data_IF_451489940479
#
_entry.id   IF_451489940479
#
_cell.length_a   1.000
_cell.length_b   1.000
_cell.length_c   1.000
_cell.angle_alpha   90.00
_cell.angle_beta   90.00
_cell.angle_gamma   90.00
#
_symmetry.space_group_name_H-M   'P 1'
#
loop_
_entity.id
_entity.type
_entity.pdbx_description
1 polymer ?
#
# COMPACT_ATOMS: atom_id res chain seq x y z
N UNK A 1 3.61 -40.48 -1.91
CA UNK A 1 3.93 -39.63 -2.50
C UNK A 1 2.78 -38.50 -3.25
N UNK A 2 2.40 -37.47 -2.59
CA UNK A 2 1.55 -36.49 -3.29
C UNK A 2 2.43 -35.16 -4.34
N UNK A 3 2.05 -35.34 -5.32
CA UNK A 3 2.60 -34.59 -6.48
C UNK A 3 2.78 -33.26 -5.90
N UNK A 4 3.99 -32.93 -5.94
CA UNK A 4 4.20 -31.12 -6.40
C UNK A 4 3.65 -31.05 -7.29
N UNK A 5 2.12 -30.04 -7.12
CA UNK A 5 1.41 -29.78 -8.46
C UNK A 5 2.30 -28.63 -8.61
N UNK A 6 2.73 -28.35 -9.94
CA UNK A 6 3.37 -27.05 -10.79
C UNK A 6 3.33 -25.73 -10.04
N UNK A 7 3.45 -25.06 -8.96
CA UNK A 7 3.01 -23.91 -8.48
C UNK A 7 3.29 -23.00 -9.52
N UNK A 8 4.60 -23.18 -10.05
CA UNK A 8 5.13 -22.03 -11.85
C UNK A 8 3.92 -21.99 -12.10
N UNK A 9 3.00 -22.80 -12.44
CA UNK A 9 1.78 -22.74 -14.07
C UNK A 9 0.58 -22.01 -13.16
N UNK A 10 0.06 -22.34 -12.23
CA UNK A 10 -0.71 -21.47 -11.40
C UNK A 10 -0.14 -19.92 -11.01
N UNK A 11 1.03 -20.04 -10.64
CA UNK A 11 1.53 -18.35 -10.50
C UNK A 11 1.61 -17.64 -12.19
N UNK A 12 1.91 -18.50 -13.39
CA UNK A 12 1.65 -17.77 -14.31
C UNK A 12 0.35 -17.27 -14.69
N UNK A 13 -0.39 -17.93 -14.71
CA UNK A 13 -1.98 -17.57 -14.80
C UNK A 13 -2.86 -16.60 -14.01
N UNK A 14 -2.24 -16.82 -13.04
CA UNK A 14 -2.57 -15.26 -12.11
C UNK A 14 -2.36 -14.14 -12.57
N UNK A 15 -1.27 -13.97 -12.89
CA UNK A 15 0.29 -12.94 -13.36
C UNK A 15 -0.50 -12.56 -14.45
N UNK A 16 -1.41 -13.78 -15.51
CA UNK A 16 -1.99 -12.95 -16.66
C UNK A 16 -3.37 -11.90 -16.40
N UNK A 17 -4.06 -12.70 -15.35
CA UNK A 17 -5.57 -12.33 -15.30
C UNK A 17 -5.10 -10.97 -13.65
N UNK A 18 -4.00 -10.53 -13.49
CA UNK A 18 -3.58 -9.00 -12.60
C UNK A 18 -2.78 -8.27 -13.37
N UNK A 19 -2.43 -8.00 -14.30
CA UNK A 19 -2.04 -6.76 -15.36
C UNK A 19 -3.03 -5.53 -15.41
N UNK A 20 -2.97 -4.94 -14.70
CA UNK A 20 -3.59 -3.78 -15.11
C UNK A 20 -3.13 -2.04 -15.65
N UNK A 21 -3.36 -1.23 -16.34
CA UNK A 21 -2.42 -0.41 -16.99
C UNK A 21 -3.43 0.63 -16.19
N UNK A 22 -2.29 1.27 -15.56
CA UNK A 22 -3.19 2.94 -15.07
C UNK A 22 -3.16 4.51 -16.21
N UNK A 23 -4.32 4.48 -15.90
CA UNK A 23 -4.87 6.06 -16.95
C UNK A 23 -3.73 6.74 -16.82
N UNK A 24 -2.92 7.54 -17.98
CA UNK A 24 -2.09 8.42 -17.81
C UNK A 24 -2.80 9.63 -16.69
N UNK A 25 -3.93 10.37 -16.48
CA UNK A 25 -4.08 11.26 -16.15
C UNK A 25 -4.15 10.72 -14.58
N UNK A 26 -4.35 9.68 -14.24
CA UNK A 26 -4.07 9.05 -12.61
C UNK A 26 -2.46 9.40 -12.29
N UNK A 27 -1.55 8.89 -13.24
CA UNK A 27 -0.16 9.03 -13.26
C UNK A 27 -0.04 10.22 -12.85
N UNK A 28 -0.39 11.43 -13.97
CA UNK A 28 -0.09 13.10 -14.21
C UNK A 28 -0.12 13.69 -12.73
N UNK A 29 -1.61 13.32 -12.27
CA UNK A 29 -2.20 13.81 -11.00
C UNK A 29 -0.79 13.92 -9.53
N UNK A 30 -0.90 12.56 -9.85
CA UNK A 30 -0.24 11.44 -8.44
C UNK A 30 1.35 12.01 -8.73
N UNK A 31 2.28 11.93 -10.05
CA UNK A 31 3.55 12.66 -9.65
C UNK A 31 3.88 13.84 -9.87
N UNK A 32 2.47 15.03 -10.13
CA UNK A 32 3.21 16.61 -9.98
C UNK A 32 2.67 16.67 -8.07
N UNK A 33 2.89 15.98 -7.50
CA UNK A 33 3.46 16.34 -6.27
C UNK A 33 5.07 15.94 -6.17
N UNK A 34 5.91 15.20 -7.00
CA UNK A 34 6.92 14.67 -6.58
C UNK A 34 8.38 15.13 -7.80
N UNK A 35 7.63 16.21 -8.39
CA UNK A 35 8.73 16.72 -9.39
C UNK A 35 10.24 16.99 -9.23
N UNK A 36 10.65 17.37 -8.17
CA UNK A 36 11.43 17.77 -7.42
C UNK A 36 12.54 16.60 -7.19
N UNK A 37 11.58 15.38 -6.59
CA UNK A 37 12.09 13.97 -5.99
C UNK A 37 13.12 13.36 -7.31
N UNK A 38 12.51 13.64 -8.60
CA UNK A 38 12.92 12.90 -9.97
C UNK A 38 14.25 13.88 -10.25
N UNK A 39 14.54 15.08 -9.55
CA UNK A 39 15.77 15.72 -10.60
C UNK A 39 16.93 14.67 -10.41
N UNK A 40 17.85 14.76 -11.73
CA UNK A 40 18.76 14.05 -11.71
C UNK A 40 19.40 12.48 -10.87
N UNK A 41 17.68 12.12 -10.83
CA UNK A 41 17.80 10.65 -10.93
C UNK A 41 17.44 9.28 -12.39
N UNK A 42 18.10 8.07 -11.75
CA UNK A 42 17.05 6.96 -12.57
C UNK A 42 16.12 6.48 -12.42
N UNK A 43 14.89 6.37 -12.96
CA UNK A 43 13.65 5.95 -12.60
C UNK A 43 13.79 5.15 -13.28
N UNK A 44 13.13 3.89 -12.89
CA UNK A 44 13.06 2.03 -13.16
C UNK A 44 11.31 2.29 -13.10
N UNK A 45 10.68 1.60 -14.18
CA UNK A 45 9.70 1.35 -14.49
C UNK A 45 9.27 -0.08 -15.12
N UNK A 46 9.36 -0.94 -14.10
CA UNK A 46 8.99 -2.03 -14.01
C UNK A 46 7.65 -2.87 -13.99
N UNK A 47 7.81 -3.84 -14.85
CA UNK A 47 5.93 -4.77 -14.93
C UNK A 47 5.15 -4.16 -15.53
N UNK A 48 5.42 -3.28 -16.26
CA UNK A 48 4.58 -2.70 -17.61
C UNK A 48 5.58 -2.90 -19.19
N UNK A 49 4.79 -3.25 -20.27
CA UNK A 49 5.30 -2.99 -21.84
C UNK A 49 5.47 -1.48 -21.62
N UNK A 50 6.55 -1.05 -21.95
CA UNK A 50 7.15 0.35 -22.28
C UNK A 50 6.61 1.18 -23.29
N UNK A 51 6.17 -0.18 -24.69
CA UNK A 51 5.46 0.70 -25.65
C UNK A 51 3.94 0.94 -25.77
N UNK A 52 3.30 0.59 -24.13
CA UNK A 52 2.01 0.77 -23.76
C UNK A 52 1.93 1.21 -22.30
N UNK A 53 3.07 1.36 -21.40
CA UNK A 53 2.85 1.28 -20.27
C UNK A 53 2.84 3.28 -20.16
N UNK A 54 1.71 3.64 -19.36
CA UNK A 54 1.75 5.20 -19.25
C UNK A 54 2.34 5.86 -18.42
N UNK A 55 3.62 5.25 -17.36
CA UNK A 55 4.40 5.51 -16.80
C UNK A 55 5.74 5.84 -17.42
N UNK A 56 5.75 4.92 -18.80
CA UNK A 56 7.11 5.09 -19.55
C UNK A 56 6.68 6.46 -20.29
N UNK A 57 5.72 6.19 -20.68
CA UNK A 57 5.27 7.72 -21.87
C UNK A 57 4.93 9.07 -20.88
N UNK A 58 4.91 8.67 -19.19
CA UNK A 58 5.41 10.12 -18.78
C UNK A 58 6.30 10.20 -18.99
N UNK A 59 7.50 9.47 -17.64
CA UNK A 59 8.77 9.95 -17.89
C UNK A 59 9.80 10.39 -19.20
N UNK A 60 9.13 9.82 -19.88
CA UNK A 60 9.88 9.89 -21.25
C UNK A 60 9.56 11.24 -21.62
N UNK A 61 8.67 11.58 -22.01
CA UNK A 61 7.96 13.18 -22.30
C UNK A 61 8.19 14.24 -21.73
N UNK A 62 8.15 14.06 -19.89
CA UNK A 62 8.76 15.09 -18.81
C UNK A 62 10.33 14.47 -18.79
N UNK A 63 11.23 14.03 -19.34
CA UNK A 63 12.42 13.84 -19.23
C UNK A 63 12.90 15.16 -18.88
N UNK A 64 13.06 15.67 -20.24
CA UNK A 64 14.17 17.09 -19.63
C UNK A 64 13.19 18.09 -18.55
N UNK A 65 11.71 18.31 -18.74
CA UNK A 65 11.06 19.08 -17.32
C UNK A 65 11.49 18.38 -15.82
N UNK A 66 11.61 17.24 -16.21
CA UNK A 66 11.76 16.69 -14.42
C UNK A 66 13.72 16.31 -13.90
N UNK A 67 13.94 16.74 -15.14
CA UNK A 67 15.70 16.76 -15.09
C UNK A 67 16.23 15.27 -14.71
N UNK A 68 15.41 14.25 -15.54
CA UNK A 68 15.97 12.95 -15.02
C UNK A 68 17.14 12.83 -15.71
N UNK A 69 18.12 11.75 -14.80
CA UNK A 69 19.45 11.05 -15.21
C UNK A 69 19.25 10.10 -16.25
N UNK A 70 18.43 8.84 -16.57
CA UNK A 70 18.20 8.07 -17.39
C UNK A 70 16.64 7.49 -16.76
N UNK A 71 15.64 6.99 -17.45
CA UNK A 71 14.68 6.26 -17.74
C UNK A 71 14.99 4.62 -18.42
N UNK A 72 14.80 4.05 -16.88
CA UNK A 72 14.70 2.25 -17.44
C UNK A 72 13.24 1.71 -17.50
N UNK A 73 12.79 0.48 -17.96
CA UNK A 73 12.00 0.08 -18.09
C UNK A 73 12.29 -1.55 -18.68
N UNK A 74 11.64 -2.41 -17.77
CA UNK A 74 12.09 -3.78 -18.07
C UNK A 74 10.44 -4.31 -18.64
N UNK A 75 10.53 -5.17 -19.72
CA UNK A 75 8.80 -6.17 -19.93
C UNK A 75 9.32 -7.37 -19.35
N UNK A 76 8.06 -7.90 -18.94
CA UNK A 76 8.15 -9.18 -18.51
C UNK A 76 7.19 -10.58 -19.90
N UNK A 77 7.98 -11.33 -20.24
CA UNK A 77 7.31 -12.19 -21.03
C UNK A 77 8.30 -12.84 -22.04
N UNK A 78 8.03 -13.66 -22.57
CA UNK A 78 8.52 -14.88 -23.58
C UNK A 78 9.73 -13.66 -24.00
N UNK A 79 9.45 -12.73 -24.53
CA UNK A 79 10.20 -11.33 -25.74
C UNK A 79 10.55 -10.44 -24.30
N UNK A 80 11.52 -10.57 -23.80
CA UNK A 80 11.78 -9.78 -22.60
C UNK A 80 12.51 -8.83 -23.17
N UNK A 81 12.32 -7.73 -22.48
CA UNK A 81 13.45 -6.62 -23.05
C UNK A 81 13.58 -5.95 -22.23
N UNK A 82 14.54 -4.74 -21.84
CA UNK A 82 15.06 -3.50 -21.15
C UNK A 82 14.58 -2.44 -22.17
N UNK A 83 14.11 -1.72 -21.70
CA UNK A 83 14.14 0.15 -22.54
C UNK A 83 14.85 0.98 -21.85
N UNK A 84 15.86 1.76 -22.56
CA UNK A 84 16.67 2.52 -21.68
C UNK A 84 16.43 4.05 -22.05
N UNK A 85 16.51 5.02 -21.98
CA UNK A 85 16.57 6.68 -22.42
C UNK A 85 17.31 7.25 -21.66
N UNK A 86 17.96 8.03 -22.04
CA UNK A 86 19.07 9.22 -21.29
C UNK A 86 19.07 10.34 -22.17
N UNK A 87 18.02 10.65 -22.44
CA UNK A 87 17.89 12.09 -23.76
C UNK A 87 18.45 11.86 -24.86
N UNK A 88 18.27 12.45 -25.34
CA UNK A 88 18.49 12.99 -27.31
C UNK A 88 17.29 13.19 -28.38
N UNK A 89 17.32 14.18 -29.18
CA UNK A 89 17.12 14.27 -30.54
C UNK A 89 17.29 13.42 -31.53
N UNK A 90 18.00 12.45 -31.50
CA UNK A 90 18.60 11.65 -32.59
C UNK A 90 17.18 10.69 -32.86
N UNK A 91 16.50 10.79 -34.22
CA UNK A 91 15.99 9.93 -34.51
C UNK A 91 15.63 8.19 -33.82
N UNK A 92 17.07 7.52 -33.81
CA UNK A 92 17.79 6.37 -33.35
C UNK A 92 17.59 5.93 -32.13
N UNK A 93 17.81 7.01 -31.45
CA UNK A 93 17.47 7.09 -29.82
C UNK A 93 16.38 7.93 -28.76
N UNK A 94 15.67 8.27 -30.14
CA UNK A 94 14.42 8.92 -29.32
C UNK A 94 13.55 8.67 -28.51
N UNK A 95 12.86 7.29 -28.98
CA UNK A 95 12.50 6.71 -28.11
C UNK A 95 12.23 5.72 -27.05
N UNK A 96 13.72 5.66 -27.20
CA UNK A 96 14.85 4.78 -26.09
C UNK A 96 15.73 3.62 -26.73
N UNK A 97 16.18 3.43 -26.66
CA UNK A 97 17.02 1.51 -26.70
C UNK A 97 17.26 0.91 -26.36
N UNK A 98 16.18 -0.35 -26.68
CA UNK A 98 15.64 -1.29 -26.89
C UNK A 98 16.68 -2.71 -26.74
N UNK A 99 17.06 -3.24 -25.58
CA UNK A 99 17.91 -4.41 -25.34
C UNK A 99 17.03 -5.76 -24.95
N UNK A 100 17.45 -6.67 -25.82
CA UNK A 100 17.10 -8.06 -25.44
C UNK A 100 17.28 -8.27 -23.98
N UNK A 101 16.22 -9.02 -23.13
CA UNK A 101 17.36 -9.80 -21.48
C UNK A 101 17.34 -11.26 -22.22
N UNK A 102 18.58 -11.60 -20.74
CA UNK A 102 18.80 -13.05 -20.92
C UNK A 102 17.52 -13.63 -20.54
N UNK A 103 16.76 -13.32 -19.73
CA UNK A 103 15.62 -14.34 -18.91
C UNK A 103 14.22 -13.52 -19.57
N UNK A 104 13.49 -14.18 -19.12
CA UNK A 104 12.28 -13.42 -18.79
C UNK A 104 11.56 -12.08 -18.09
N UNK A 105 12.39 -11.69 -17.99
CA UNK A 105 12.47 -10.35 -17.69
C UNK A 105 11.96 -10.17 -15.99
N UNK A 106 11.31 -11.01 -15.27
CA UNK A 106 10.94 -11.64 -14.13
C UNK A 106 11.54 -10.37 -12.95
N UNK A 107 10.77 -9.35 -12.68
CA UNK A 107 11.76 -8.32 -11.83
C UNK A 107 12.69 -9.46 -10.05
N UNK A 108 12.05 -9.94 -9.86
CA UNK A 108 13.52 -11.17 -9.23
C UNK A 108 14.02 -11.72 -9.59
N UNK A 109 14.36 -11.39 -11.11
CA UNK A 109 15.90 -12.21 -11.87
C UNK A 109 16.82 -11.49 -11.27
N UNK A 110 17.91 -12.00 -11.41
CA UNK A 110 19.38 -11.54 -10.96
C UNK A 110 19.34 -10.31 -12.09
N UNK A 111 19.14 -10.16 -13.52
CA UNK A 111 19.33 -9.24 -14.16
C UNK A 111 18.37 -8.10 -14.00
N UNK A 112 17.17 -8.46 -13.57
CA UNK A 112 16.37 -7.40 -13.37
C UNK A 112 16.63 -6.46 -11.74
N UNK A 113 17.33 -7.65 -10.90
CA UNK A 113 17.75 -7.07 -9.56
C UNK A 113 19.12 -6.29 -10.03
N UNK A 114 19.39 -6.67 -11.16
CA UNK A 114 21.25 -5.78 -11.14
C UNK A 114 20.33 -3.97 -11.30
N UNK A 115 19.25 -3.87 -12.46
CA UNK A 115 19.16 -3.27 -13.18
C UNK A 115 18.05 -2.36 -11.62
N UNK A 116 17.55 -2.76 -10.89
CA UNK A 116 17.04 -2.33 -9.46
C UNK A 116 18.49 -1.58 -9.02
N UNK A 117 19.46 -2.28 -8.74
CA UNK A 117 20.45 -1.57 -7.88
C UNK A 117 21.37 -0.08 -8.72
N UNK A 118 20.87 -0.13 -9.70
CA UNK A 118 21.73 0.90 -10.59
C UNK A 118 20.33 1.94 -10.81
N UNK A 119 19.57 1.66 -10.42
CA UNK A 119 18.17 2.62 -10.13
C UNK A 119 18.37 3.60 -9.06
N UNK A 120 17.51 5.09 -8.99
CA UNK A 120 17.63 5.55 -7.72
C UNK A 120 16.01 5.27 -7.02
N UNK A 121 15.29 5.31 -8.58
CA UNK A 121 13.47 5.70 -8.11
C UNK A 121 12.96 3.99 -8.51
N UNK A 122 12.06 3.42 -7.87
CA UNK A 122 10.68 2.75 -8.83
C UNK A 122 9.87 3.16 -9.10
N UNK A 123 9.08 3.60 -10.06
CA UNK A 123 7.60 3.99 -9.78
C UNK A 123 7.20 3.13 -11.26
N UNK A 124 6.03 2.33 -10.67
CA UNK A 124 5.26 1.16 -11.51
C UNK A 124 3.95 0.85 -10.86
N UNK A 125 3.14 0.02 -11.60
CA UNK A 125 2.23 -0.56 -11.20
C UNK A 125 2.49 -2.10 -11.30
N UNK A 126 2.84 -2.80 -10.26
CA UNK A 126 3.06 -3.89 -10.07
C UNK A 126 1.94 -4.98 -10.11
N UNK A 127 1.95 -5.84 -10.58
CA UNK A 127 0.66 -7.17 -10.51
C UNK A 127 0.19 -6.91 -8.87
N UNK A 128 -1.06 -6.85 -8.19
CA UNK A 128 -1.21 -6.77 -6.92
C UNK A 128 -0.75 -8.42 -5.72
N UNK A 129 -1.09 -9.56 -7.03
CA UNK A 129 -0.64 -10.68 -6.05
C UNK A 129 0.78 -10.81 -5.72
N UNK A 130 1.60 -10.06 -6.23
CA UNK A 130 3.45 -9.96 -6.36
C UNK A 130 3.33 -8.67 -5.41
N UNK A 131 2.73 -7.64 -5.49
CA UNK A 131 2.62 -6.65 -4.37
C UNK A 131 4.07 -6.87 -3.19
N UNK A 132 3.74 -7.61 -2.67
CA UNK A 132 4.92 -7.66 -1.22
C UNK A 132 5.98 -8.32 -1.68
N UNK A 133 6.37 -9.16 -2.60
CA UNK A 133 7.76 -9.54 -3.22
C UNK A 133 8.50 -8.17 -3.86
N UNK A 134 7.60 -7.62 -5.00
CA UNK A 134 7.99 -6.10 -5.71
C UNK A 134 8.77 -5.14 -3.91
N UNK A 135 7.76 -5.02 -3.15
CA UNK A 135 8.18 -4.25 -2.32
C UNK A 135 8.98 -4.68 -0.75
N UNK A 136 9.33 -6.25 -0.71
CA UNK A 136 10.42 -6.69 -0.26
C UNK A 136 11.47 -6.18 -1.07
N UNK A 137 11.59 -6.87 -2.03
CA UNK A 137 13.42 -6.60 -2.87
C UNK A 137 13.41 -4.90 -3.06
N UNK A 138 12.80 -3.81 -3.02
CA UNK A 138 12.98 -2.55 -3.18
C UNK A 138 13.29 -1.88 -1.96
N UNK A 139 12.94 -2.32 -1.09
CA UNK A 139 13.29 -2.36 0.42
C UNK A 139 14.39 -2.80 0.64
N UNK A 140 15.08 -4.30 0.20
CA UNK A 140 16.35 -4.84 0.42
C UNK A 140 17.06 -3.60 -0.32
N UNK A 141 17.44 -3.28 -1.53
CA UNK A 141 17.98 -2.53 -2.17
C UNK A 141 17.81 -1.23 -1.80
N UNK A 142 17.05 -0.64 -0.61
CA UNK A 142 16.57 1.12 0.29
C UNK A 142 16.80 1.88 -1.15
N UNK A 143 15.73 1.73 -2.24
CA UNK A 143 15.27 2.41 -3.18
C UNK A 143 13.86 3.14 -2.52
N UNK A 144 14.20 4.25 -3.62
CA UNK A 144 13.12 5.17 -3.04
C UNK A 144 12.02 4.56 -3.99
N UNK A 145 10.79 4.65 -3.93
CA UNK A 145 9.71 4.36 -4.81
C UNK A 145 8.41 5.21 -4.90
N UNK A 146 7.68 4.85 -5.61
CA UNK A 146 6.45 5.25 -5.76
C UNK A 146 5.17 4.22 -6.53
N UNK A 147 4.52 3.21 -5.98
CA UNK A 147 3.85 2.19 -6.36
C UNK A 147 2.61 1.98 -6.01
N UNK A 148 1.37 1.30 -7.37
CA UNK A 148 0.24 1.25 -7.48
C UNK A 148 0.22 0.17 -6.67
N UNK A 149 -0.97 -0.28 -5.24
CA UNK A 149 -1.02 -1.21 -4.72
C UNK A 149 -2.43 -0.99 -4.02
N UNK A 150 -2.82 -2.50 -4.12
CA UNK A 150 -4.48 -2.76 -2.98
C UNK A 150 -3.86 -1.97 -1.61
N UNK A 151 -4.92 -1.69 -0.97
CA UNK A 151 -4.61 -1.20 0.50
C UNK A 151 -5.19 -1.98 1.50
N UNK A 152 -5.10 -3.24 1.06
CA UNK A 152 -5.03 -3.95 1.52
C UNK A 152 -3.95 -4.65 1.86
N UNK A 153 -2.38 -4.59 1.28
CA UNK A 153 -1.26 -4.51 1.18
C UNK A 153 -0.78 -4.10 2.78
N UNK A 154 -1.25 -2.57 3.45
CA UNK A 154 -0.81 -2.38 4.04
C UNK A 154 -1.21 -2.80 5.75
N UNK A 155 -1.90 -4.11 5.52
CA UNK A 155 -2.40 -5.07 6.26
C UNK A 155 -1.29 -6.30 6.73
N UNK A 156 -0.32 -6.33 5.49
CA UNK A 156 0.70 -7.44 5.49
C UNK A 156 1.29 -7.25 7.18
N UNK A 157 2.31 -8.16 6.83
CA UNK A 157 3.22 -8.36 8.39
C UNK A 157 4.36 -7.70 7.79
N UNK A 158 4.53 -7.61 6.50
CA UNK A 158 6.47 -6.92 6.26
C UNK A 158 6.26 -5.61 5.46
N UNK A 159 4.85 -5.16 5.54
CA UNK A 159 4.51 -3.56 4.80
C UNK A 159 4.43 -2.84 6.61
N UNK A 160 3.28 -3.24 6.81
CA UNK A 160 2.66 -2.35 8.18
C UNK A 160 3.25 -1.66 9.36
N UNK A 161 4.68 -2.39 9.34
CA UNK A 161 5.89 -2.14 10.42
C UNK A 161 6.47 -0.58 9.40
N UNK A 162 6.51 -0.33 8.50
CA UNK A 162 6.94 0.64 7.58
C UNK A 162 6.10 2.28 7.71
N UNK A 163 4.91 1.82 7.88
CA UNK A 163 3.67 2.71 8.01
C UNK A 163 3.61 3.08 9.73
N UNK A 164 4.10 2.17 10.52
CA UNK A 164 4.13 2.75 12.41
C UNK A 164 5.18 3.49 11.91
N UNK A 165 6.41 3.32 11.71
CA UNK A 165 7.81 4.08 11.93
C UNK A 165 7.69 5.07 11.07
N UNK A 166 6.55 5.46 10.23
CA UNK A 166 6.59 7.06 9.15
C UNK A 166 7.71 6.64 8.25
N UNK A 167 7.84 5.47 7.92
CA UNK A 167 8.83 5.16 6.87
C UNK A 167 8.30 4.93 5.25
N UNK A 168 7.44 5.02 5.35
CA UNK A 168 6.34 5.07 3.67
C UNK A 168 4.88 5.63 4.55
N UNK A 169 4.18 6.28 3.38
CA UNK A 169 2.99 7.17 3.40
C UNK A 169 2.31 6.66 2.51
N UNK A 170 0.99 6.65 2.44
CA UNK A 170 -0.31 6.88 1.22
C UNK A 170 0.37 7.87 0.15
N UNK A 171 0.71 7.85 -1.09
CA UNK A 171 0.14 8.91 -2.11
C UNK A 171 -1.09 10.19 -1.92
N UNK A 172 -1.09 10.93 -2.50
CA UNK A 172 -2.25 12.26 -2.76
C UNK A 172 -3.57 11.88 -3.18
N UNK A 173 -2.81 10.87 -4.34
CA UNK A 173 -4.56 10.87 -4.78
C UNK A 173 -4.71 9.07 -4.86
N UNK A 174 -5.93 8.43 -5.34
CA UNK A 174 -6.39 7.10 -5.48
C UNK A 174 -7.03 6.71 -6.80
N UNK A 175 -6.70 6.20 -7.41
CA UNK A 175 -7.25 5.94 -8.93
C UNK A 175 -7.93 4.33 -8.56
N UNK A 176 -9.46 4.87 -9.10
CA UNK A 176 -10.46 4.10 -9.28
C UNK A 176 -10.86 2.82 -10.54
N UNK A 177 -10.15 3.09 -11.37
CA UNK A 177 -9.96 2.36 -12.73
C UNK A 177 -8.98 2.15 -13.56
N UNK A 178 -8.99 0.92 -13.99
CA UNK A 178 -7.40 0.49 -14.79
C UNK A 178 -8.06 0.04 -16.07
N UNK A 179 -7.21 -0.21 -17.18
CA UNK A 179 -7.33 -0.52 -18.36
C UNK A 179 -6.97 -2.57 -18.13
N UNK A 180 -7.41 -3.14 -18.33
CA UNK A 180 -7.66 -4.26 -18.82
C UNK A 180 -6.24 -4.49 -19.46
N UNK A 181 -5.51 -5.52 -20.01
CA UNK A 181 -5.03 -6.14 -21.51
C UNK A 181 -5.98 -6.03 -22.90
N UNK A 182 -7.22 -6.55 -22.58
CA UNK A 182 -8.40 -7.01 -23.18
C UNK A 182 -9.02 -5.16 -24.00
N UNK A 183 -8.50 -3.79 -23.41
CA UNK A 183 -9.14 -2.57 -23.13
C UNK A 183 -10.50 -2.23 -22.28
N UNK A 184 -10.65 -3.69 -22.09
CA UNK A 184 -12.27 -2.61 -20.95
C UNK A 184 -11.35 -2.22 -19.96
N UNK A 185 -12.03 -1.29 -18.87
CA UNK A 185 -11.89 -0.60 -17.64
C UNK A 185 -12.49 -1.33 -17.00
N UNK A 186 -11.85 -1.60 -15.89
CA UNK A 186 -12.01 -2.21 -14.24
C UNK A 186 -12.22 -1.16 -13.29
N UNK A 187 -12.85 -1.26 -12.49
CA UNK A 187 -13.01 0.08 -11.64
C UNK A 187 -12.49 -0.88 -10.21
N UNK A 188 -11.82 -0.53 -9.25
CA UNK A 188 -11.47 -0.67 -7.92
C UNK A 188 -11.40 0.24 -6.99
N UNK A 189 -12.23 -0.21 -6.22
CA UNK A 189 -12.65 0.97 -4.44
C UNK A 189 -11.06 0.83 -3.53
N UNK A 190 -9.90 -0.03 -3.85
CA UNK A 190 -9.41 -0.22 -2.70
C UNK A 190 -7.95 -0.31 -3.31
N UNK A 191 -7.70 0.90 -3.86
CA UNK A 191 -6.06 1.09 -4.79
C UNK A 191 -5.92 2.33 -4.27
N UNK A 192 -4.66 2.21 -3.84
CA UNK A 192 -3.81 3.65 -3.37
C UNK A 192 -2.16 3.46 -3.65
N UNK A 193 -1.62 4.64 -4.12
CA UNK A 193 -0.08 4.76 -4.23
C UNK A 193 0.24 4.62 -2.71
N UNK A 194 1.54 4.05 -2.92
CA UNK A 194 2.70 3.19 -1.65
C UNK A 194 3.85 4.05 -1.79
N UNK A 195 4.40 4.79 -1.07
CA UNK A 195 6.16 5.47 -1.52
C UNK A 195 6.58 6.13 -0.37
N UNK A 196 7.96 6.16 -0.35
CA UNK A 196 9.12 6.47 0.69
C UNK A 196 9.16 8.08 0.46
N UNK A 197 8.69 8.49 -0.79
CA UNK A 197 9.26 9.84 -1.38
C UNK A 197 8.68 10.92 -0.27
N UNK A 198 9.19 11.94 -0.12
CA UNK A 198 8.76 13.32 0.43
C UNK A 198 8.48 13.10 1.81
N UNK A 199 8.77 12.56 2.82
CA UNK A 199 8.19 11.83 3.91
C UNK A 199 8.17 12.68 4.83
N UNK A 200 8.53 13.81 4.86
CA UNK A 200 8.40 15.19 5.71
C UNK A 200 7.54 15.83 5.59
N UNK A 201 6.40 16.01 4.13
CA UNK A 201 5.40 16.52 3.81
C UNK A 201 4.54 15.96 4.25
N UNK A 202 4.32 14.67 5.23
CA UNK A 202 3.09 14.03 5.91
C UNK A 202 3.18 14.96 7.45
N UNK A 203 4.07 15.87 7.67
CA UNK A 203 3.95 16.57 8.90
C UNK A 203 2.76 17.75 8.34
N UNK A 204 2.97 18.14 6.96
CA UNK A 204 2.32 19.56 6.60
C UNK A 204 0.63 19.23 5.97
N UNK A 205 0.10 18.19 6.22
CA UNK A 205 -1.20 17.77 5.99
C UNK A 205 -2.23 18.08 7.03
N UNK A 206 -3.10 18.68 6.60
CA UNK A 206 -3.91 19.19 7.45
C UNK A 206 -4.18 17.88 8.61
N UNK A 207 -4.47 18.57 9.54
CA UNK A 207 -5.12 17.54 10.49
C UNK A 207 -6.42 16.99 10.45
N UNK A 208 -6.72 15.74 10.96
CA UNK A 208 -7.73 15.30 10.21
C UNK A 208 -8.80 15.46 11.48
N UNK A 209 -9.81 17.06 11.32
CA UNK A 209 -10.80 16.74 12.15
C UNK A 209 -12.23 16.62 11.66
N UNK A 210 -13.26 16.01 13.08
CA UNK A 210 -14.22 15.76 12.26
C UNK A 210 -15.60 16.27 12.96
N UNK A 211 -15.17 17.15 14.13
CA UNK A 211 -16.11 17.91 14.66
C UNK A 211 -16.99 17.29 15.50
N UNK A 212 -16.59 16.06 16.13
CA UNK A 212 -17.25 15.02 17.02
C UNK A 212 -17.03 14.97 18.18
N UNK A 213 -17.22 14.95 18.96
CA UNK A 213 -16.77 14.74 20.74
C UNK A 213 -17.51 13.44 21.21
N UNK A 214 -16.31 12.74 22.30
CA UNK A 214 -16.36 11.63 23.16
C UNK A 214 -18.20 11.96 23.49
N UNK A 215 -18.92 11.00 23.09
CA UNK A 215 -20.23 11.11 23.75
C UNK A 215 -20.48 9.84 24.51
N UNK A 216 -20.35 9.97 25.57
CA UNK A 216 -20.89 8.84 26.68
C UNK A 216 -21.62 7.64 26.10
N UNK A 217 -21.08 6.26 26.23
CA UNK A 217 -22.17 5.37 25.01
C UNK A 217 -22.00 5.04 23.17
N UNK A 218 -21.59 6.09 23.26
CA UNK A 218 -21.16 6.13 21.60
C UNK A 218 -20.47 5.13 21.00
N UNK A 219 -18.99 4.80 21.54
CA UNK A 219 -17.96 4.63 21.23
C UNK A 219 -17.90 3.46 22.20
N UNK A 220 -17.83 2.06 21.97
CA UNK A 220 -17.85 0.76 22.72
C UNK A 220 -16.40 0.62 22.91
N UNK A 221 -15.96 0.71 24.42
CA UNK A 221 -14.45 0.15 25.15
C UNK A 221 -14.18 -1.25 24.68
N UNK A 222 -13.26 -1.52 24.45
CA UNK A 222 -12.73 -2.81 23.86
C UNK A 222 -12.99 -3.49 25.62
N UNK A 223 -13.67 -4.80 24.99
CA UNK A 223 -13.43 -5.82 25.98
C UNK A 223 -11.80 -6.60 26.80
N UNK A 224 -11.13 -6.41 25.57
CA UNK A 224 -10.02 -6.97 25.99
C UNK A 224 -8.41 -6.39 26.14
N UNK A 225 -8.43 -5.26 25.68
CA UNK A 225 -7.73 -4.08 25.72
C UNK A 225 -8.11 -2.58 26.28
N UNK A 226 -6.73 -1.89 26.85
CA UNK A 226 -7.78 -0.21 26.56
C UNK A 226 -7.83 -0.02 25.56
N UNK A 227 -8.83 0.79 25.04
CA UNK A 227 -9.32 1.69 24.14
C UNK A 227 -10.44 1.74 23.74
N UNK A 228 -11.00 2.60 22.43
CA UNK A 228 -12.09 2.41 22.08
C UNK A 228 -12.64 1.78 20.60
N UNK A 229 -13.34 1.30 20.30
CA UNK A 229 -14.08 0.96 18.65
C UNK A 229 -14.53 1.81 17.99
N UNK A 230 -13.68 2.68 16.89
CA UNK A 230 -14.24 3.29 16.02
C UNK A 230 -14.30 3.03 14.51
N UNK A 231 -15.90 3.00 14.36
CA UNK A 231 -15.94 2.18 13.13
C UNK A 231 -16.23 2.72 11.86
N UNK A 232 -15.99 4.15 11.98
CA UNK A 232 -15.82 4.94 10.45
C UNK A 232 -14.97 6.01 11.16
N UNK A 233 -14.01 6.09 9.90
CA UNK A 233 -13.14 7.49 9.92
C UNK A 233 -13.61 8.49 10.62
N UNK A 234 -15.05 8.84 10.36
CA UNK A 234 -15.85 10.52 9.88
C UNK A 234 -16.40 9.85 11.50
N UNK A 235 -16.14 9.50 12.05
CA UNK A 235 -16.73 9.56 13.69
C UNK A 235 -15.66 9.24 14.25
N UNK A 236 -14.29 9.88 14.18
CA UNK A 236 -13.10 9.77 15.38
C UNK A 236 -13.44 10.91 16.13
N UNK A 237 -13.46 10.99 17.54
CA UNK A 237 -13.66 11.66 18.60
C UNK A 237 -12.53 13.14 18.58
N UNK A 238 -12.51 14.23 18.19
CA UNK A 238 -12.04 15.30 18.54
C UNK A 238 -10.78 15.61 19.89
N UNK A 239 -11.61 15.18 20.75
CA UNK A 239 -11.74 15.64 22.35
C UNK A 239 -11.16 14.24 22.98
N UNK A 240 -10.43 12.89 22.33
CA UNK A 240 -10.18 11.56 22.97
C UNK A 240 -8.37 11.41 23.05
N UNK A 241 -8.17 11.45 23.84
CA UNK A 241 -6.55 11.38 24.20
C UNK A 241 -6.55 9.74 24.56
N UNK A 242 -7.50 8.92 24.47
CA UNK A 242 -6.85 7.18 24.39
C UNK A 242 -6.59 7.11 23.13
N UNK A 243 -6.30 5.22 23.13
CA UNK A 243 -6.25 4.91 22.21
C UNK A 243 -7.92 4.43 21.63
N UNK A 244 -7.76 4.99 19.85
CA UNK A 244 -8.67 4.56 19.08
C UNK A 244 -8.50 3.06 18.34
N UNK A 245 -9.44 2.20 18.34
CA UNK A 245 -8.77 1.18 16.92
C UNK A 245 -9.80 1.41 15.82
N UNK A 246 -9.03 2.50 14.46
CA UNK A 246 -9.87 3.05 13.62
C UNK A 246 -9.46 1.87 12.21
N UNK A 247 -10.77 2.19 11.17
CA UNK A 247 -10.69 1.28 9.80
C UNK A 247 -9.25 1.79 9.39
N UNK A 248 -8.78 1.19 8.60
CA UNK A 248 -7.17 1.46 7.78
C UNK A 248 -7.06 2.24 6.83
N UNK A 249 -8.64 3.08 6.52
CA UNK A 249 -8.40 3.88 6.01
C UNK A 249 -8.07 5.51 6.19
N UNK A 250 -8.06 5.53 7.33
CA UNK A 250 -7.53 6.81 7.81
C UNK A 250 -6.03 6.65 7.46
N UNK A 251 -5.62 6.20 7.11
CA UNK A 251 -3.81 6.36 6.32
C UNK A 251 -3.73 7.20 5.41
N UNK A 252 -4.97 7.53 4.80
CA UNK A 252 -5.04 8.91 3.53
C UNK A 252 -5.24 9.95 4.29
N UNK A 253 -5.41 9.87 4.98
CA UNK A 253 -5.49 11.61 6.29
C UNK A 253 -4.48 11.65 7.07
N UNK A 254 -3.88 10.42 7.37
CA UNK A 254 -2.89 10.49 8.70
C UNK A 254 -1.61 11.52 8.82
N UNK A 255 -1.29 12.28 9.61
CA UNK A 255 -0.67 13.26 9.96
C UNK A 255 0.21 12.70 11.47
N UNK A 256 1.72 12.59 11.38
CA UNK A 256 2.37 12.06 12.10
C UNK A 256 2.26 13.05 13.40
N UNK A 257 2.29 14.38 13.30
CA UNK A 257 2.22 15.34 14.34
C UNK A 257 0.73 15.34 15.46
N UNK A 258 -0.30 14.68 14.71
CA UNK A 258 -1.76 14.68 15.06
C UNK A 258 -1.58 13.35 15.68
N UNK A 259 -1.48 12.14 14.93
CA UNK A 259 -1.34 11.04 15.12
C UNK A 259 -0.15 10.32 15.89
N UNK A 260 -0.15 9.36 17.05
CA UNK A 260 0.83 7.94 17.04
C UNK A 260 -0.06 6.88 16.54
N UNK A 261 0.70 6.00 15.33
CA UNK A 261 0.35 4.24 15.32
C UNK A 261 0.56 3.72 16.31
N UNK A 262 0.38 3.42 17.09
CA UNK A 262 0.51 1.85 18.23
C UNK A 262 0.45 0.42 17.43
N UNK A 263 -0.58 0.52 16.42
CA UNK A 263 -0.11 -1.10 15.94
C UNK A 263 -0.98 -1.16 15.24
N UNK A 264 -1.69 -2.87 14.73
CA UNK A 264 -2.30 -3.07 14.17
C UNK A 264 -3.33 -4.68 14.69
N UNK A 265 -4.50 -4.52 14.80
CA UNK A 265 -5.19 -5.24 15.33
C UNK A 265 -4.78 -7.20 15.52
N UNK A 266 -4.15 -7.07 14.45
CA UNK A 266 -4.05 -8.53 13.58
C UNK A 266 -2.65 -9.19 13.96
N UNK A 267 -1.46 -8.28 14.65
CA UNK A 267 -0.45 -8.47 14.74
C UNK A 267 -0.39 -8.47 16.45
N UNK A 268 -1.35 -8.86 17.16
CA UNK A 268 -1.37 -8.76 18.86
C UNK A 268 -0.20 -8.59 19.66
N UNK A 269 0.94 -9.64 19.54
CA UNK A 269 1.86 -9.82 20.09
C UNK A 269 2.67 -9.18 19.88
N UNK A 270 3.48 -8.20 18.56
CA UNK A 270 3.67 -7.23 18.41
C UNK A 270 3.19 -6.06 18.80
N UNK A 271 2.01 -5.75 19.39
CA UNK A 271 1.24 -5.07 19.65
C UNK A 271 1.84 -4.45 20.76
N UNK A 272 2.17 -2.97 21.16
CA UNK A 272 2.55 -2.13 22.18
C UNK A 272 1.47 -2.12 23.05
N UNK A 273 0.38 -2.43 22.65
CA UNK A 273 -1.49 -2.67 23.51
C UNK A 273 -0.89 -4.11 23.82
N UNK A 274 -1.43 -4.51 24.99
CA UNK A 274 -1.09 -6.35 25.35
C UNK A 274 -2.76 -6.63 25.51
N UNK A 275 -3.23 -6.70 24.01
CA UNK A 275 -4.63 -7.45 23.90
C UNK A 275 -4.65 -8.42 24.63
N UNK A 276 -5.63 -8.86 25.38
CA UNK A 276 -5.67 -9.75 26.21
C UNK A 276 -6.54 -11.12 24.87
N UNK A 277 -6.32 -12.66 25.87
CA UNK A 277 -7.50 -13.52 25.41
C UNK A 277 -8.91 -12.97 25.33
N UNK A 278 -9.12 -13.27 24.55
CA UNK A 278 -10.97 -13.34 24.26
C UNK A 278 -11.55 -13.73 25.69
N UNK A 279 -12.67 -12.53 26.15
CA UNK A 279 -13.35 -13.19 27.34
C UNK A 279 -14.25 -14.12 26.64
N UNK A 280 -14.40 -15.53 27.57
CA UNK A 280 -15.50 -16.08 27.87
C UNK A 280 -16.76 -15.70 27.23
N UNK A 281 -17.30 -15.05 28.09
CA UNK A 281 -19.00 -14.67 28.73
C UNK A 281 -19.25 -13.71 26.57
N UNK A 282 -18.19 -13.15 26.47
CA UNK A 282 -18.56 -12.34 25.63
C UNK A 282 -18.27 -13.51 23.92
N UNK A 283 -17.61 -14.48 24.30
CA UNK A 283 -17.59 -15.16 23.11
C UNK A 283 -18.61 -16.18 22.97
N UNK A 284 -19.43 -16.38 24.08
CA UNK A 284 -20.80 -17.03 24.23
C UNK A 284 -21.82 -15.89 23.72
N UNK A 285 -21.57 -14.77 24.16
CA UNK A 285 -22.86 -13.75 24.00
C UNK A 285 -22.76 -13.92 22.67
N UNK A 286 -21.37 -13.53 21.95
CA UNK A 286 -21.53 -13.20 20.44
C UNK A 286 -22.36 -14.45 19.40
N UNK A 287 -21.84 -15.74 20.00
CA UNK A 287 -22.50 -17.07 19.07
C UNK A 287 -23.64 -17.07 19.30
N UNK A 288 -24.44 -17.16 20.50
CA UNK A 288 -25.88 -16.76 20.97
C UNK A 288 -26.61 -15.82 20.27
N UNK A 289 -26.20 -14.42 20.05
CA UNK A 289 -26.66 -13.65 18.75
C UNK A 289 -26.37 -13.90 17.85
N UNK A 290 -26.16 -15.06 16.95
CA UNK A 290 -26.04 -15.74 15.68
C UNK A 290 -24.67 -15.13 15.16
N UNK A 291 -23.53 -14.49 15.84
CA UNK A 291 -22.00 -14.30 15.00
C UNK A 291 -21.79 -15.43 14.45
N UNK A 292 -21.02 -15.34 13.49
CA UNK A 292 -20.39 -15.89 12.71
C UNK A 292 -18.71 -15.75 12.33
N UNK A 293 -17.79 -16.76 11.98
CA UNK A 293 -16.77 -16.88 11.85
C UNK A 293 -15.78 -17.81 13.29
N UNK A 294 -14.55 -17.91 13.18
CA UNK A 294 -13.81 -18.90 13.89
C UNK A 294 -13.01 -18.53 15.05
N UNK A 295 -13.89 -17.73 15.83
CA UNK A 295 -12.96 -17.23 16.93
C UNK A 295 -12.82 -18.26 18.20
N UNK A 296 -12.20 -18.29 19.15
CA UNK A 296 -12.03 -18.80 21.03
C UNK A 296 -11.20 -18.12 21.43
N UNK A 297 -11.35 -18.44 22.90
CA UNK A 297 -11.06 -18.17 23.86
C UNK A 297 -9.36 -17.44 23.86
N UNK A 298 -8.87 -18.42 23.32
CA UNK A 298 -7.78 -18.28 23.09
C UNK A 298 -6.93 -17.39 22.25
N UNK A 299 -7.52 -16.81 21.15
CA UNK A 299 -7.28 -15.55 20.13
C UNK A 299 -7.00 -14.37 21.18
N UNK A 300 -6.35 -13.62 20.41
CA UNK A 300 -6.02 -12.11 21.15
C UNK A 300 -6.00 -11.31 19.79
N UNK A 301 -7.89 -11.18 19.47
CA UNK A 301 -8.25 -10.06 18.97
C UNK A 301 -9.24 -8.93 19.89
N UNK A 302 -9.46 -8.04 18.77
CA UNK A 302 -9.98 -7.15 19.66
C UNK A 302 -11.62 -7.38 19.34
N UNK A 303 -11.91 -7.50 20.39
CA UNK A 303 -13.34 -7.46 20.71
C UNK A 303 -13.85 -6.54 21.95
N UNK A 304 -15.66 -6.15 21.67
CA UNK A 304 -16.28 -5.43 22.61
C UNK A 304 -17.76 -5.69 22.62
N UNK A 305 -18.70 -5.15 23.65
CA UNK A 305 -19.51 -5.05 23.84
C UNK A 305 -20.61 -4.11 23.17
N UNK A 306 -21.77 -4.07 22.68
CA UNK A 306 -22.57 -3.11 22.72
C UNK A 306 -23.29 -2.43 23.21
N UNK A 307 -24.00 -1.48 23.54
CA UNK A 307 -25.51 -1.01 24.75
C UNK A 307 -26.12 -2.13 24.97
N UNK A 308 -26.13 -3.16 24.15
CA UNK A 308 -27.40 -4.26 24.32
C UNK A 308 -26.69 -5.15 25.16
N UNK A 309 -25.24 -5.25 25.74
CA UNK A 309 -24.42 -6.51 26.11
C UNK A 309 -24.05 -7.73 24.94
N UNK A 310 -24.45 -7.37 23.77
CA UNK A 310 -24.29 -8.14 22.36
C UNK A 310 -22.97 -8.07 22.41
N UNK A 311 -21.93 -9.41 22.49
CA UNK A 311 -20.32 -9.25 22.42
C UNK A 311 -20.04 -9.25 20.52
N UNK A 312 -19.27 -8.82 20.33
CA UNK A 312 -18.64 -7.87 19.08
C UNK A 312 -17.13 -8.14 18.72
N UNK A 313 -17.03 -8.48 17.35
CA UNK A 313 -15.79 -8.45 16.94
C UNK A 313 -15.78 -7.87 15.39
N UNK A 314 -14.65 -6.66 16.00
CA UNK A 314 -14.97 -5.49 14.66
C UNK A 314 -14.08 -5.99 13.68
N UNK A 315 -14.36 -5.53 12.44
CA UNK A 315 -12.82 -5.86 11.66
C UNK A 315 -11.60 -5.33 11.87
N UNK A 316 -10.37 -5.84 11.25
CA UNK A 316 -9.32 -5.30 11.48
C UNK A 316 -8.87 -3.72 11.88
N UNK A 317 -8.29 -2.97 12.64
CA UNK A 317 -7.92 -1.79 13.16
C UNK A 317 -6.76 -1.48 13.35
N UNK A 318 -6.48 -0.47 12.69
CA UNK A 318 -5.33 0.37 13.30
C UNK A 318 -5.64 1.20 14.63
N UNK A 319 -4.34 0.79 15.37
CA UNK A 319 -4.50 1.35 16.59
C UNK A 319 -3.90 2.67 16.99
N UNK A 320 -4.45 3.73 17.21
CA UNK A 320 -4.27 4.94 16.55
C UNK A 320 -4.61 5.83 17.99
N UNK A 321 -3.46 6.81 18.54
CA UNK A 321 -3.89 7.79 19.38
C UNK A 321 -3.35 9.26 19.00
N UNK A 322 -4.29 10.22 19.98
CA UNK A 322 -4.10 11.49 19.28
C UNK A 322 -2.32 11.89 20.38
N UNK A 323 -1.71 12.57 19.60
CA UNK A 323 -0.69 13.60 20.38
C UNK A 323 -1.24 14.80 21.35
N UNK A 324 -0.39 15.03 22.26
CA UNK A 324 -1.14 16.04 23.00
C UNK A 324 -0.88 17.19 22.05
N UNK A 325 -1.33 18.19 22.08
CA UNK A 325 -1.17 19.76 20.96
C UNK A 325 0.00 20.52 21.59
N UNK A 326 0.77 20.69 20.84
CA UNK A 326 1.91 21.27 21.40
C UNK A 326 1.66 22.70 22.08
#
# INVERSE_FOLDING_TARGET
MLEKKNRNLCTAKVRKQDEFYTDRRDIEKELAHYTESFQGKTVYCCADDPRRSAFWAFFHENFPTLHLKRLIATFYGKDAYQMTYEGGMDADIASGICQKLQGDGDFLSAECQAILKESDIVCTNPPFSLFRAFFDAIQAEHKAFLLIGNLNAITAKNIFPFFQDDRIRLGYTFPKSFLRPDGRTQAFGNIGWFTNLQLENLKHRPFWTTGKKLEEGTYPPYANCEGIDVHRIAAIPDDYDGIMGVPITILKYYNPQQFQIFGYSKYAPDNRLAIQPVPKELLDSFYRHGGTGHYTTKMRVLCYYDAYGIGHFPFERILLKRRPSL
#
